data_IF_252301165921
#
_entry.id   IF_252301165921
#
_cell.length_a   1.000
_cell.length_b   1.000
_cell.length_c   1.000
_cell.angle_alpha   90.00
_cell.angle_beta   90.00
_cell.angle_gamma   90.00
#
_symmetry.space_group_name_H-M   'P 1'
#
loop_
_entity.id
_entity.type
_entity.pdbx_description
1 polymer ?
#
# COMPACT_ATOMS: atom_id res chain seq x y z
N UNK A 1 -13.74 46.34 -8.15
CA UNK A 1 -13.24 45.40 -6.56
C UNK A 1 -13.63 44.27 -7.15
N UNK A 2 -12.51 43.74 -7.61
CA UNK A 2 -12.44 42.05 -8.00
C UNK A 2 -11.29 41.39 -8.37
N UNK A 3 -10.70 41.56 -7.10
CA UNK A 3 -8.70 41.50 -6.85
C UNK A 3 -8.79 40.57 -5.61
N UNK A 4 -9.25 39.12 -6.00
CA UNK A 4 -8.90 38.14 -4.58
C UNK A 4 -8.94 36.55 -5.30
N UNK A 5 -9.76 36.47 -6.30
CA UNK A 5 -10.24 35.14 -6.95
C UNK A 5 -9.16 34.55 -7.94
N UNK A 6 -9.12 35.94 -9.03
CA UNK A 6 -8.18 35.55 -9.81
C UNK A 6 -6.99 35.00 -9.82
N UNK A 7 -5.90 35.64 -8.86
CA UNK A 7 -4.50 35.30 -8.30
C UNK A 7 -4.78 34.04 -7.79
N UNK A 8 -5.66 32.89 -7.62
CA UNK A 8 -5.75 31.65 -7.14
C UNK A 8 -5.15 30.46 -8.30
N UNK A 9 -5.85 31.01 -9.48
CA UNK A 9 -5.58 30.08 -10.80
C UNK A 9 -4.24 30.22 -11.13
N UNK A 10 -3.34 31.16 -10.82
CA UNK A 10 -2.17 31.20 -10.89
C UNK A 10 -0.83 30.66 -10.02
N UNK A 11 -1.41 30.00 -9.17
CA UNK A 11 -0.50 28.98 -8.05
C UNK A 11 0.72 28.51 -8.83
N UNK A 12 1.95 29.05 -8.43
CA UNK A 12 2.93 28.34 -9.60
C UNK A 12 3.10 27.50 -9.32
N UNK A 13 3.25 26.44 -10.78
CA UNK A 13 3.42 25.25 -10.49
C UNK A 13 4.04 24.64 -9.62
N UNK A 14 5.24 25.11 -9.29
CA UNK A 14 6.33 24.33 -7.67
C UNK A 14 5.51 23.94 -6.70
N UNK A 15 4.47 25.67 -5.89
CA UNK A 15 4.10 25.23 -5.16
C UNK A 15 2.93 24.23 -5.28
N UNK A 16 2.01 23.67 -6.15
CA UNK A 16 1.42 22.81 -6.52
C UNK A 16 1.90 21.78 -6.38
N UNK A 17 3.30 21.40 -6.98
CA UNK A 17 3.89 20.13 -6.80
C UNK A 17 4.24 19.76 -5.45
N UNK A 18 4.72 21.01 -4.69
CA UNK A 18 4.94 20.99 -3.42
C UNK A 18 4.03 20.33 -2.36
N UNK A 19 2.86 21.30 -2.53
CA UNK A 19 1.38 20.66 -2.19
C UNK A 19 1.15 19.30 -2.11
N UNK A 20 1.39 18.84 -3.39
CA UNK A 20 0.72 17.31 -3.43
C UNK A 20 1.87 16.20 -3.03
N UNK A 21 2.95 16.76 -2.70
CA UNK A 21 3.87 15.89 -2.30
C UNK A 21 3.67 15.87 -0.86
N UNK A 22 3.23 16.80 -0.08
CA UNK A 22 2.95 16.63 1.21
C UNK A 22 1.60 16.21 1.36
N UNK A 23 0.47 16.19 0.48
CA UNK A 23 -0.67 15.40 0.45
C UNK A 23 -0.41 14.21 0.60
N UNK A 24 0.74 13.74 -0.17
CA UNK A 24 0.62 12.05 -0.37
C UNK A 24 1.83 11.59 1.02
N UNK A 25 2.62 12.36 1.66
CA UNK A 25 2.96 12.36 2.51
C UNK A 25 1.86 11.97 3.72
N UNK A 26 1.20 12.46 4.06
CA UNK A 26 0.19 12.74 5.24
C UNK A 26 -0.76 11.87 5.58
N UNK A 27 -1.11 11.30 3.74
CA UNK A 27 -2.05 10.25 3.54
C UNK A 27 -1.16 9.21 3.55
N UNK A 28 0.21 8.77 3.81
CA UNK A 28 1.03 7.53 3.82
C UNK A 28 1.18 7.67 5.72
N UNK A 29 1.13 8.50 6.32
CA UNK A 29 1.28 8.55 7.40
C UNK A 29 -0.23 8.28 8.38
N UNK A 30 -1.24 8.56 7.38
CA UNK A 30 -2.75 8.45 7.83
C UNK A 30 -2.89 6.62 7.86
N UNK A 31 -2.24 6.08 6.98
CA UNK A 31 -2.33 4.33 6.24
C UNK A 31 -1.53 4.16 7.47
N UNK A 32 -0.38 4.42 7.97
CA UNK A 32 0.99 3.86 8.77
C UNK A 32 -0.06 3.65 10.09
N UNK A 33 -0.42 4.56 10.43
CA UNK A 33 -1.27 5.03 11.87
C UNK A 33 -2.21 4.21 12.14
N UNK A 34 -3.09 3.52 10.71
CA UNK A 34 -4.10 2.86 10.81
C UNK A 34 -3.30 1.42 10.61
N UNK A 35 -3.07 0.96 10.21
CA UNK A 35 -1.65 -0.13 10.59
C UNK A 35 -1.51 -0.63 11.92
N UNK A 36 -0.73 0.67 12.70
CA UNK A 36 -0.54 0.59 13.62
C UNK A 36 -1.77 0.20 15.02
N UNK A 37 -2.89 0.93 14.73
CA UNK A 37 -4.31 0.58 15.36
C UNK A 37 -4.88 -0.85 14.89
N UNK A 38 -5.03 -1.54 13.87
CA UNK A 38 -5.27 -2.45 13.94
C UNK A 38 -4.17 -3.31 14.72
N UNK A 39 -2.80 -3.10 14.81
CA UNK A 39 -1.84 -4.43 15.13
C UNK A 39 -2.13 -4.22 17.00
N UNK A 40 -2.48 -2.91 17.37
CA UNK A 40 -2.80 -2.72 18.91
C UNK A 40 -3.61 -3.16 19.35
N UNK A 41 -4.76 -3.64 18.08
CA UNK A 41 -6.42 -3.68 18.74
C UNK A 41 -5.66 -5.60 19.02
N UNK A 42 -5.17 -5.87 17.82
CA UNK A 42 -4.89 -7.90 17.78
C UNK A 42 -3.64 -7.55 19.28
N UNK A 43 -2.89 -6.92 19.51
CA UNK A 43 -1.99 -7.04 20.60
C UNK A 43 -2.58 -7.14 21.78
N UNK A 44 -4.02 -6.17 21.82
CA UNK A 44 -4.41 -5.81 23.26
C UNK A 44 -5.91 -6.85 23.49
N UNK A 45 -6.14 -7.52 22.17
CA UNK A 45 -7.20 -8.58 22.09
C UNK A 45 -6.65 -9.70 22.53
N UNK A 46 -5.24 -10.12 22.27
CA UNK A 46 -4.80 -11.15 22.56
C UNK A 46 -3.97 -11.34 24.02
N UNK A 47 -3.76 -9.82 24.50
CA UNK A 47 -3.33 -10.07 26.00
C UNK A 47 -4.24 -9.94 27.10
N UNK A 48 -5.79 -9.78 26.56
CA UNK A 48 -6.90 -10.51 27.26
C UNK A 48 -7.45 -11.64 26.70
N UNK A 49 -6.58 -12.79 26.19
CA UNK A 49 -7.30 -14.00 26.24
C UNK A 49 -7.29 -14.72 27.29
N UNK A 50 -7.97 -14.59 27.94
CA UNK A 50 -8.80 -15.29 29.29
C UNK A 50 -9.45 -16.41 28.57
N UNK A 51 -8.90 -17.88 28.42
CA UNK A 51 -10.01 -18.89 27.72
C UNK A 51 -9.56 -19.12 26.68
N UNK A 52 -8.32 -19.22 26.10
CA UNK A 52 -8.12 -19.67 24.81
C UNK A 52 -8.83 -19.30 23.24
N UNK A 53 -9.75 -18.28 23.72
CA UNK A 53 -10.96 -17.81 22.96
C UNK A 53 -10.37 -16.52 21.81
N UNK A 54 -9.05 -16.39 21.90
CA UNK A 54 -8.04 -15.55 20.54
C UNK A 54 -8.06 -16.37 19.65
N UNK A 55 -7.50 -17.52 19.72
CA UNK A 55 -7.11 -18.33 18.80
C UNK A 55 -7.50 -19.97 19.38
N UNK A 56 -8.16 -20.59 17.25
CA UNK A 56 -8.50 -21.85 18.54
C UNK A 56 -7.52 -23.61 18.09
N UNK A 57 -7.20 -24.53 18.30
CA UNK A 57 -6.52 -25.29 18.27
C UNK A 57 -6.90 -25.77 16.80
N UNK A 58 -5.67 -25.58 16.33
CA UNK A 58 -6.02 -26.14 14.69
C UNK A 58 -5.30 -24.95 13.35
N UNK A 59 -5.82 -23.55 14.31
CA UNK A 59 -5.13 -22.19 13.34
C UNK A 59 -3.73 -22.23 12.81
N UNK A 60 -3.70 -22.44 11.92
CA UNK A 60 -2.34 -22.16 11.18
C UNK A 60 -1.77 -20.69 11.10
N UNK A 61 -1.04 -20.35 11.57
CA UNK A 61 -0.10 -18.93 11.23
C UNK A 61 0.15 -18.54 9.93
N UNK A 62 -0.28 -17.45 9.70
CA UNK A 62 0.46 -16.88 8.23
C UNK A 62 1.52 -17.30 8.13
N UNK A 63 1.94 -18.09 6.66
CA UNK A 63 3.13 -18.69 6.46
C UNK A 63 4.15 -17.62 5.78
N UNK A 64 5.81 -17.69 7.19
CA UNK A 64 6.25 -16.57 7.31
C UNK A 64 7.58 -16.03 6.09
N UNK A 65 7.74 -17.74 5.44
CA UNK A 65 8.62 -17.56 4.18
C UNK A 65 8.22 -16.90 2.89
N UNK A 66 6.42 -17.34 2.66
CA UNK A 66 6.03 -16.69 1.57
C UNK A 66 5.51 -15.22 1.84
N UNK A 67 5.08 -15.18 3.07
CA UNK A 67 5.46 -13.20 3.34
C UNK A 67 6.43 -12.65 3.27
N UNK A 68 7.76 -13.13 4.04
CA UNK A 68 9.08 -12.57 3.45
C UNK A 68 9.04 -12.10 2.48
N UNK A 69 8.79 -13.34 1.33
CA UNK A 69 8.68 -13.16 -0.25
C UNK A 69 8.22 -12.05 -0.82
N UNK A 70 7.46 -12.22 -0.40
CA UNK A 70 6.34 -10.67 -0.72
C UNK A 70 6.74 -8.94 -0.50
N UNK A 71 7.25 -9.30 1.06
CA UNK A 71 7.75 -7.98 1.40
C UNK A 71 8.94 -7.78 0.47
N UNK A 72 9.80 -8.98 0.31
CA UNK A 72 11.34 -8.37 -0.38
C UNK A 72 10.52 -8.04 -1.86
N UNK A 73 9.79 -8.94 -2.45
CA UNK A 73 9.36 -8.34 -3.89
C UNK A 73 8.78 -6.63 -3.94
N UNK A 74 7.91 -6.40 -2.67
CA UNK A 74 7.31 -5.14 -2.63
C UNK A 74 8.94 -4.50 -2.64
N UNK A 75 9.89 -4.31 -1.55
CA UNK A 75 10.68 -3.41 -1.90
C UNK A 75 11.71 -3.36 -2.78
N UNK A 76 11.65 -4.18 -3.51
CA UNK A 76 12.70 -4.31 -5.22
C UNK A 76 11.40 -3.35 -6.19
N UNK A 77 10.42 -3.83 -5.87
CA UNK A 77 9.62 -3.08 -6.53
C UNK A 77 10.00 -1.52 -6.07
N UNK A 78 9.66 -1.25 -5.10
CA UNK A 78 9.93 0.18 -4.76
C UNK A 78 11.11 1.08 -5.34
N UNK A 79 12.05 0.04 -5.10
CA UNK A 79 13.56 0.30 -5.09
C UNK A 79 13.68 0.58 -6.98
N UNK A 80 12.85 -0.07 -7.85
CA UNK A 80 13.11 -0.25 -9.29
C UNK A 80 12.32 1.02 -9.37
N UNK A 81 11.36 1.39 -8.88
CA UNK A 81 10.53 2.75 -9.36
C UNK A 81 11.59 3.70 -8.76
N UNK A 82 11.65 3.71 -7.56
CA UNK A 82 13.06 4.71 -7.43
C UNK A 82 13.68 5.40 -8.54
N UNK A 83 14.47 4.20 -9.21
CA UNK A 83 15.59 4.36 -9.98
C UNK A 83 15.16 4.56 -11.25
N UNK A 84 13.61 4.18 -11.93
CA UNK A 84 13.38 4.86 -12.96
C UNK A 84 13.03 6.26 -12.83
N UNK A 85 12.44 6.39 -11.48
CA UNK A 85 12.16 8.19 -11.53
C UNK A 85 13.12 8.50 -11.82
N UNK A 86 14.10 8.48 -11.14
CA UNK A 86 15.86 9.57 -11.09
C UNK A 86 16.24 9.33 -12.82
N UNK A 87 16.13 7.89 -13.24
CA UNK A 87 16.52 7.89 -14.93
C UNK A 87 15.71 9.00 -15.85
N UNK A 88 14.08 8.97 -15.15
CA UNK A 88 13.04 9.80 -16.12
C UNK A 88 13.64 11.20 -15.58
N UNK A 89 14.31 11.67 -14.90
CA UNK A 89 14.45 12.79 -14.72
C UNK A 89 15.54 13.69 -15.89
N UNK A 90 16.73 12.35 -15.82
CA UNK A 90 18.15 12.52 -16.41
C UNK A 90 18.07 12.53 -18.00
N UNK A 91 16.58 12.22 -18.37
CA UNK A 91 16.38 12.23 -20.02
C UNK A 91 17.19 10.97 -20.78
N UNK A 92 17.44 10.60 -19.88
CA UNK A 92 18.10 9.16 -20.49
C UNK A 92 17.26 7.55 -21.25
N UNK A 93 16.95 8.21 -22.32
CA UNK A 93 15.51 7.22 -23.59
C UNK A 93 16.47 5.85 -22.68
N UNK A 94 17.42 5.17 -23.12
CA UNK A 94 17.56 4.08 -22.85
C UNK A 94 17.38 3.20 -21.73
N UNK A 95 16.16 1.84 -21.18
CA UNK A 95 16.42 1.42 -20.35
C UNK A 95 15.14 2.34 -19.12
N UNK A 96 15.05 3.37 -19.45
CA UNK A 96 13.51 3.60 -18.73
C UNK A 96 13.16 2.91 -19.15
N UNK A 97 12.57 2.36 -19.89
CA UNK A 97 11.03 1.31 -19.76
C UNK A 97 11.30 0.33 -19.28
N UNK A 98 12.99 -0.64 -18.97
CA UNK A 98 12.96 -1.66 -18.32
C UNK A 98 12.65 -2.06 -16.79
N UNK A 99 13.41 -0.45 -15.98
CA UNK A 99 13.36 -0.34 -14.69
C UNK A 99 11.69 -0.35 -14.33
N UNK A 100 10.81 0.20 -15.22
CA UNK A 100 9.50 0.40 -14.74
C UNK A 100 8.85 -0.94 -15.04
N UNK A 101 8.73 -2.22 -16.46
CA UNK A 101 8.32 -3.08 -16.31
C UNK A 101 9.06 -3.72 -14.89
N UNK A 102 10.20 -4.10 -14.46
CA UNK A 102 10.80 -5.00 -13.08
C UNK A 102 9.97 -4.25 -12.22
N UNK A 103 9.85 -2.95 -12.24
CA UNK A 103 8.86 -3.01 -10.88
C UNK A 103 7.56 -3.48 -11.03
N UNK A 104 6.54 -3.02 -12.05
CA UNK A 104 5.44 -4.23 -12.17
C UNK A 104 5.27 -5.28 -12.08
N UNK A 105 6.60 -6.19 -12.66
CA UNK A 105 6.95 -7.45 -12.62
C UNK A 105 6.60 -7.92 -10.91
N UNK A 106 7.66 -6.97 -9.94
CA UNK A 106 7.77 -7.34 -8.73
C UNK A 106 6.40 -7.06 -7.91
N UNK A 107 5.58 -5.81 -8.34
CA UNK A 107 4.26 -5.59 -7.66
C UNK A 107 3.06 -6.76 -8.55
N UNK A 108 3.22 -7.50 -9.27
CA UNK A 108 2.70 -8.73 -9.82
C UNK A 108 3.00 -9.82 -9.10
N UNK A 109 4.06 -10.31 -8.98
CA UNK A 109 4.64 -11.30 -7.86
C UNK A 109 4.29 -11.15 -6.36
N UNK A 110 4.37 -9.91 -6.03
CA UNK A 110 3.72 -9.77 -4.52
C UNK A 110 2.28 -10.17 -4.73
N UNK A 111 1.34 -9.68 -5.25
CA UNK A 111 -0.17 -9.60 -5.57
C UNK A 111 -0.39 -11.07 -5.73
N UNK A 112 0.46 -12.05 -6.22
CA UNK A 112 0.86 -13.42 -6.95
C UNK A 112 0.58 -14.10 -5.11
N UNK A 113 1.19 -13.83 -4.35
CA UNK A 113 1.99 -14.00 -2.98
C UNK A 113 0.84 -13.80 -2.14
N UNK A 114 0.62 -12.90 -2.47
CA UNK A 114 -0.59 -12.20 -1.10
C UNK A 114 -1.39 -13.33 -1.44
N UNK A 115 -2.56 -13.27 -2.78
CA UNK A 115 -3.43 -14.32 -2.99
C UNK A 115 -3.18 -15.61 -2.25
N UNK A 116 -1.87 -16.61 -2.14
CA UNK A 116 -1.22 -17.57 -2.42
C UNK A 116 -1.69 -17.68 -1.05
N UNK A 117 -0.70 -16.85 0.04
CA UNK A 117 -0.77 -16.77 1.42
C UNK A 117 -2.06 -16.70 1.85
N UNK A 118 -3.28 -15.93 1.38
CA UNK A 118 -4.37 -16.01 1.75
C UNK A 118 -5.18 -17.25 1.66
N UNK A 119 -5.06 -17.98 0.91
CA UNK A 119 -5.57 -19.45 0.38
C UNK A 119 -4.85 -20.59 1.45
N UNK A 120 -3.90 -20.70 1.58
CA UNK A 120 -2.91 -21.45 2.74
C UNK A 120 -3.37 -21.11 3.61
N UNK A 121 -4.07 -19.91 4.44
CA UNK A 121 -4.40 -19.85 5.74
C UNK A 121 -5.84 -20.38 5.65
N UNK A 122 -6.73 -21.08 4.83
CA UNK A 122 -7.20 -22.38 5.13
C UNK A 122 -9.07 -21.85 5.57
N UNK A 123 -8.84 -20.51 6.18
CA UNK A 123 -10.30 -19.96 7.24
C UNK A 123 -11.44 -20.10 6.72
N UNK A 124 -11.95 -21.67 7.25
CA UNK A 124 -13.22 -21.98 6.72
C UNK A 124 -14.10 -22.33 7.51
N UNK A 125 -13.83 -22.43 8.61
CA UNK A 125 -14.42 -22.27 10.19
C UNK A 125 -15.38 -20.98 10.42
N UNK A 126 -16.66 -20.88 10.15
CA UNK A 126 -17.69 -19.60 10.85
C UNK A 126 -18.09 -20.66 12.43
N UNK A 127 -18.01 -20.00 13.30
CA UNK A 127 -17.94 -18.17 13.51
C UNK A 127 -16.67 -17.75 13.22
N UNK A 128 -16.08 -16.71 12.77
CA UNK A 128 -14.71 -16.28 12.88
C UNK A 128 -14.26 -15.58 14.28
N UNK A 129 -13.41 -16.16 15.09
CA UNK A 129 -12.52 -16.00 16.05
C UNK A 129 -11.88 -14.24 15.97
N UNK A 130 -11.12 -13.77 17.26
CA UNK A 130 -11.09 -12.40 17.18
C UNK A 130 -9.16 -12.75 16.45
N UNK A 131 -8.42 -13.95 16.64
CA UNK A 131 -7.14 -14.28 15.71
C UNK A 131 -7.59 -13.93 14.17
N UNK A 132 -8.43 -14.18 13.79
CA UNK A 132 -8.90 -15.15 12.07
C UNK A 132 -9.56 -13.64 11.88
N UNK A 133 -10.15 -12.75 12.55
CA UNK A 133 -10.80 -11.67 12.81
C UNK A 133 -10.16 -10.37 11.91
N UNK A 134 -8.61 -10.36 13.04
CA UNK A 134 -7.61 -9.05 13.15
C UNK A 134 -7.03 -9.44 11.49
N UNK A 135 -6.56 -11.18 11.57
CA UNK A 135 -6.07 -11.10 10.00
C UNK A 135 -6.68 -10.87 8.72
N UNK A 136 -7.80 -11.34 8.97
CA UNK A 136 -9.04 -10.65 8.15
C UNK A 136 -8.75 -9.21 7.65
N UNK A 137 -8.59 -8.56 8.79
CA UNK A 137 -8.96 -7.13 8.17
C UNK A 137 -7.61 -6.32 8.18
N UNK A 138 -6.08 -6.97 8.72
CA UNK A 138 -4.74 -6.26 8.00
C UNK A 138 -5.10 -6.92 6.45
N UNK A 139 -5.49 -8.18 6.15
CA UNK A 139 -5.58 -8.51 4.60
C UNK A 139 -6.39 -7.43 3.56
N UNK A 140 -7.42 -7.30 4.36
CA UNK A 140 -8.21 -6.74 3.69
C UNK A 140 -7.68 -5.13 3.68
N UNK A 141 -7.40 -4.26 4.78
CA UNK A 141 -6.94 -3.20 4.48
C UNK A 141 -5.68 -3.27 3.47
N UNK A 142 -4.76 -4.13 3.63
CA UNK A 142 -3.59 -4.17 2.23
C UNK A 142 -4.16 -4.34 1.18
N UNK A 143 -5.05 -5.04 0.53
CA UNK A 143 -6.35 -5.24 -0.49
C UNK A 143 -6.26 -3.62 -0.62
N UNK A 144 -7.34 -2.80 0.25
CA UNK A 144 -7.56 -1.48 -0.54
C UNK A 144 -6.71 -0.61 -0.43
N UNK A 145 -5.54 -0.65 0.13
CA UNK A 145 -4.05 0.49 -0.07
C UNK A 145 -4.12 0.18 -1.33
N UNK A 146 -3.84 -1.56 -1.95
CA UNK A 146 -3.29 -1.81 -2.91
C UNK A 146 -3.93 -1.05 -4.35
N UNK A 147 -5.03 -1.70 -4.21
CA UNK A 147 -6.19 -0.92 -4.96
C UNK A 147 -6.83 0.40 -4.99
N UNK A 148 -6.66 1.03 -4.00
CA UNK A 148 -6.31 2.74 -3.95
C UNK A 148 -5.50 3.08 -4.45
N UNK A 149 -4.11 3.07 -4.41
CA UNK A 149 -2.85 3.32 -4.59
C UNK A 149 -2.66 3.21 -6.61
N UNK A 150 -3.33 1.89 -7.34
CA UNK A 150 -3.77 1.88 -8.55
C UNK A 150 -4.75 2.70 -9.15
N UNK A 151 -5.94 3.05 -8.60
CA UNK A 151 -6.83 4.13 -9.05
C UNK A 151 -6.32 5.89 -8.81
N UNK A 152 -5.60 6.31 -7.80
CA UNK A 152 -5.38 7.14 -7.97
C UNK A 152 -3.88 7.62 -8.91
N UNK A 153 -3.60 6.77 -9.47
CA UNK A 153 -2.76 7.20 -10.62
C UNK A 153 -3.61 7.51 -12.40
N UNK A 154 -4.70 7.12 -11.51
CA UNK A 154 -5.45 7.49 -13.13
C UNK A 154 -6.75 8.45 -12.87
N UNK A 155 -6.85 9.05 -11.95
CA UNK A 155 -7.78 10.28 -12.03
C UNK A 155 -7.42 11.22 -13.01
N UNK A 156 -8.77 11.87 -13.57
CA UNK A 156 -8.72 12.48 -15.08
C UNK A 156 -8.70 13.97 -14.36
N UNK A 157 -8.37 14.48 -13.59
CA UNK A 157 -7.55 15.75 -12.94
C UNK A 157 -6.20 15.67 -12.76
N UNK A 158 -5.84 15.29 -13.20
CA UNK A 158 -4.00 15.48 -13.22
C UNK A 158 -4.08 15.24 -14.18
N UNK A 159 -3.97 16.44 -14.82
CA UNK A 159 -3.36 16.95 -16.16
C UNK A 159 -1.83 17.00 -16.11
N UNK A 160 -1.07 15.72 -16.54
CA UNK A 160 0.35 15.48 -16.61
C UNK A 160 1.21 16.17 -17.70
N UNK A 161 0.04 16.71 -18.87
CA UNK A 161 0.82 17.52 -20.26
C UNK A 161 2.14 18.66 -19.74
N UNK A 162 2.86 18.19 -20.12
CA UNK A 162 3.73 19.09 -20.66
C UNK A 162 3.66 20.18 -20.74
N UNK A 163 2.88 21.31 -21.16
CA UNK A 163 2.85 22.97 -21.68
C UNK A 163 4.06 23.44 -21.31
#
# INVERSE_FOLDING_TARGET
MSTSLEHVHELEPHIRVGRARAAVIMFILSDALSVLAILAAGGYLNSLNTESQFKVAGDHPPAFLPGLLVAIALVLSGLSYYWWERRARENEGTGQAAFFIVALVFVFLALVGQIWVNMSLGYTTTPFHAYESVLMLITWFTWVSFWGGSFAADWPGMDTSPR
#
